data_IF_708762045685
#
_entry.id   IF_708762045685
#
_cell.length_a   1.000
_cell.length_b   1.000
_cell.length_c   1.000
_cell.angle_alpha   90.00
_cell.angle_beta   90.00
_cell.angle_gamma   90.00
#
_symmetry.space_group_name_H-M   'P 1'
#
loop_
_entity.id
_entity.type
_entity.pdbx_description
1 polymer ?
#
# COMPACT_ATOMS: atom_id res chain seq x y z
N UNK A 1 -18.99 -9.01 14.40
CA UNK A 1 -18.91 -8.35 13.26
C UNK A 1 -18.06 -7.12 13.99
N UNK A 2 -16.53 -7.35 13.13
CA UNK A 2 -15.18 -7.01 13.13
C UNK A 2 -15.86 -5.52 12.38
N UNK A 3 -16.33 -4.49 12.86
CA UNK A 3 -15.88 -3.42 11.72
C UNK A 3 -14.21 -2.71 12.06
N UNK A 4 -13.22 -3.31 11.29
CA UNK A 4 -12.28 -3.24 11.06
C UNK A 4 -12.26 -1.47 10.80
N UNK A 5 -12.89 -0.29 11.31
CA UNK A 5 -12.40 0.94 10.61
C UNK A 5 -11.14 1.47 10.78
N UNK A 6 -10.35 0.84 9.34
CA UNK A 6 -9.04 1.83 10.05
C UNK A 6 -9.46 2.05 8.36
N UNK A 7 -8.96 3.60 7.63
CA UNK A 7 -9.33 3.96 7.03
C UNK A 7 -7.97 3.82 6.04
N UNK A 8 -8.46 2.55 5.69
CA UNK A 8 -7.24 2.00 4.56
C UNK A 8 -6.63 2.85 3.18
N UNK A 9 -6.68 3.75 3.09
CA UNK A 9 -6.00 4.75 2.07
C UNK A 9 -5.16 5.03 2.45
N UNK A 10 -4.34 4.68 3.88
CA UNK A 10 -2.91 5.14 3.74
C UNK A 10 -2.09 3.95 4.01
N UNK A 11 -2.56 2.83 4.14
CA UNK A 11 -2.12 1.46 4.05
C UNK A 11 -0.97 1.35 2.71
N UNK A 12 0.62 1.36 3.40
CA UNK A 12 1.43 0.51 2.33
C UNK A 12 0.98 -0.21 1.37
N UNK A 13 1.64 -0.30 -0.05
CA UNK A 13 1.70 -1.04 -0.33
C UNK A 13 1.87 -3.12 -0.39
N UNK A 14 2.83 -3.34 0.37
CA UNK A 14 3.24 -4.39 1.51
C UNK A 14 2.43 -4.90 1.92
N UNK A 15 2.17 -4.35 2.78
CA UNK A 15 0.90 -4.64 3.79
C UNK A 15 -0.52 -5.00 2.89
N UNK A 16 -0.75 -4.77 1.83
CA UNK A 16 -1.97 -4.45 0.86
C UNK A 16 -2.18 -5.81 -0.05
N UNK A 17 -0.43 -6.39 -0.37
CA UNK A 17 0.28 -7.51 -0.72
C UNK A 17 0.23 -8.91 0.25
N UNK A 18 0.35 -8.27 1.75
CA UNK A 18 -0.26 -9.51 2.65
C UNK A 18 2.04 -9.89 3.16
N UNK A 19 2.13 -8.36 2.92
CA UNK A 19 3.72 -9.09 3.84
C UNK A 19 3.60 -9.49 5.01
N UNK A 20 4.46 -10.60 5.54
CA UNK A 20 4.64 -10.61 7.15
C UNK A 20 5.53 -10.47 7.96
N UNK A 21 6.24 -9.22 7.16
CA UNK A 21 7.77 -8.87 7.77
C UNK A 21 7.59 -7.33 7.53
N UNK A 22 6.84 -6.58 8.32
CA UNK A 22 7.01 -4.84 7.60
C UNK A 22 8.45 -4.34 8.31
N UNK A 23 8.24 -3.02 8.24
CA UNK A 23 9.52 -1.89 8.81
C UNK A 23 8.76 -0.49 9.25
N UNK A 24 9.44 0.45 9.89
CA UNK A 24 8.83 2.01 10.02
C UNK A 24 9.03 2.57 8.52
N UNK A 25 8.76 1.79 7.86
CA UNK A 25 8.52 1.88 6.25
C UNK A 25 7.38 2.40 6.04
N UNK A 26 6.72 1.28 6.64
CA UNK A 26 5.21 1.48 6.26
C UNK A 26 4.47 2.89 6.93
N UNK A 27 5.02 3.35 7.64
CA UNK A 27 4.83 4.34 8.43
C UNK A 27 5.08 5.99 7.65
N UNK A 28 6.59 5.87 7.22
CA UNK A 28 6.91 6.68 6.18
C UNK A 28 5.74 6.78 5.06
N UNK A 29 5.58 5.66 4.34
CA UNK A 29 4.37 5.48 3.48
C UNK A 29 3.10 6.54 3.69
N UNK A 30 2.57 5.98 5.15
CA UNK A 30 1.50 6.46 5.87
C UNK A 30 1.79 8.40 5.76
N UNK A 31 2.75 8.85 6.48
CA UNK A 31 3.27 9.86 6.45
C UNK A 31 2.77 10.94 4.88
N UNK A 32 3.63 10.71 3.58
CA UNK A 32 4.11 10.49 2.25
C UNK A 32 2.39 10.66 1.83
N UNK A 33 1.22 9.67 2.40
CA UNK A 33 0.00 10.02 2.03
C UNK A 33 -0.74 11.27 2.29
N UNK A 34 -0.88 11.30 3.80
CA UNK A 34 -1.62 12.20 4.63
C UNK A 34 -1.11 13.54 4.20
N UNK A 35 0.59 13.48 4.03
CA UNK A 35 1.22 15.37 3.75
C UNK A 35 0.47 15.56 1.93
N UNK A 36 0.42 14.37 1.35
CA UNK A 36 0.08 14.66 -0.06
C UNK A 36 -1.61 15.43 0.07
N UNK A 37 -2.40 14.34 1.00
CA UNK A 37 -3.94 14.72 1.11
C UNK A 37 -3.82 16.12 2.00
N UNK A 38 -3.24 16.81 2.79
CA UNK A 38 -2.67 17.98 3.11
C UNK A 38 -2.58 19.12 2.24
N UNK A 39 -1.90 18.87 1.07
CA UNK A 39 -1.20 19.94 0.25
C UNK A 39 -2.43 19.48 -0.82
N UNK A 40 -3.35 18.76 -1.48
CA UNK A 40 -4.11 18.30 -2.63
C UNK A 40 -5.79 19.03 -1.81
N UNK A 41 -6.00 18.67 -0.39
CA UNK A 41 -7.25 18.65 -0.04
C UNK A 41 -8.18 17.71 -0.01
N UNK A 42 -7.46 16.71 -0.75
CA UNK A 42 -8.14 15.14 -1.05
C UNK A 42 -7.34 14.08 -0.82
N UNK A 43 -7.87 12.77 -0.24
CA UNK A 43 -7.48 11.69 -0.46
C UNK A 43 -7.26 11.21 -1.11
N UNK A 44 -5.47 11.05 -1.87
CA UNK A 44 -4.91 10.82 -2.46
C UNK A 44 -5.42 9.16 -3.13
N UNK A 45 -5.04 8.23 -2.67
CA UNK A 45 -5.34 6.68 -2.63
C UNK A 45 -6.66 6.16 -2.14
N UNK A 46 -7.69 7.15 -2.31
CA UNK A 46 -9.30 6.07 -1.79
C UNK A 46 -9.83 5.22 -2.43
N UNK A 47 -10.04 3.91 -2.09
CA UNK A 47 -10.24 2.94 -2.96
C UNK A 47 -11.42 1.77 -1.86
N UNK A 48 -12.09 1.66 -2.48
CA UNK A 48 -13.05 0.56 -1.66
C UNK A 48 -12.55 -1.25 -1.18
N UNK A 49 -11.67 -1.24 -1.82
CA UNK A 49 -11.06 -2.93 -1.51
C UNK A 49 -9.10 -2.80 -1.59
N UNK A 50 -8.78 -3.38 -0.74
CA UNK A 50 -7.05 -3.69 -0.66
C UNK A 50 -6.69 -3.89 -2.53
N UNK A 51 -7.26 -4.29 -3.06
CA UNK A 51 -6.93 -4.72 -4.23
C UNK A 51 -6.90 -3.49 -5.43
N UNK A 52 -8.28 -2.82 -5.23
CA UNK A 52 -8.46 -1.31 -5.77
C UNK A 52 -7.73 -0.23 -5.63
N UNK A 53 -7.13 -0.36 -3.80
CA UNK A 53 -5.69 0.46 -3.87
C UNK A 53 -4.73 0.30 -4.17
N UNK A 54 -4.16 -0.75 -4.19
CA UNK A 54 -3.12 -1.44 -4.35
C UNK A 54 -3.15 -0.81 -6.40
N UNK A 55 -3.86 -1.24 -7.27
CA UNK A 55 -3.82 -0.63 -8.27
C UNK A 55 -3.49 0.72 -8.56
N UNK A 56 -4.39 1.53 -7.61
CA UNK A 56 -4.37 3.11 -7.72
C UNK A 56 -3.28 3.57 -7.49
N UNK A 57 -2.60 2.74 -6.43
CA UNK A 57 -0.77 2.81 -6.15
C UNK A 57 0.31 2.87 -7.45
N UNK A 58 -0.33 1.30 -8.14
CA UNK A 58 0.66 1.44 -9.19
C UNK A 58 0.37 2.27 -10.13
N UNK A 59 -0.64 2.45 -10.60
CA UNK A 59 -1.20 3.53 -11.71
C UNK A 59 -0.44 4.93 -11.24
N UNK A 60 -0.66 4.95 -10.02
CA UNK A 60 0.48 6.51 -9.54
C UNK A 60 1.90 6.16 -9.93
N UNK A 61 2.07 5.77 -9.42
CA UNK A 61 3.56 5.55 -8.98
C UNK A 61 4.35 4.73 -10.21
N UNK A 62 3.76 3.68 -11.21
CA UNK A 62 3.66 3.08 -12.56
C UNK A 62 3.98 1.59 -11.94
N UNK A 63 4.04 0.98 -12.87
CA UNK A 63 4.83 -0.55 -12.55
C UNK A 63 5.99 -1.12 -11.41
N UNK A 64 6.30 -1.64 -10.76
CA UNK A 64 7.04 -2.35 -10.11
C UNK A 64 8.16 -2.96 -11.10
N UNK A 65 9.31 -2.38 -11.26
CA UNK A 65 10.13 -2.63 -11.50
C UNK A 65 10.69 -4.25 -11.21
N UNK A 66 11.05 -5.49 -11.87
CA UNK A 66 11.34 -6.68 -11.18
C UNK A 66 11.99 -6.71 -9.92
N UNK A 67 12.97 -5.72 -9.44
CA UNK A 67 13.37 -6.32 -8.22
C UNK A 67 12.24 -5.66 -7.54
N UNK A 68 11.35 -4.71 -7.15
CA UNK A 68 10.36 -4.13 -6.45
C UNK A 68 9.07 -5.78 -5.94
N UNK A 69 8.78 -6.39 -7.10
CA UNK A 69 8.53 -7.26 -7.29
C UNK A 69 9.18 -8.54 -6.75
N UNK A 70 10.02 -8.81 -6.61
CA UNK A 70 10.77 -9.73 -5.55
C UNK A 70 10.63 -9.74 -4.53
N UNK A 71 10.74 -8.92 -3.51
CA UNK A 71 10.22 -8.07 -2.08
C UNK A 71 8.81 -9.07 -2.08
N UNK A 72 7.96 -8.14 -3.03
CA UNK A 72 6.39 -8.49 -2.98
C UNK A 72 6.11 -10.15 -2.86
N UNK A 73 7.32 -10.75 -4.15
CA UNK A 73 6.91 -12.29 -4.04
C UNK A 73 7.65 -13.03 -2.73
N UNK A 74 8.28 -12.72 -2.03
CA UNK A 74 8.83 -12.82 -0.83
C UNK A 74 7.73 -12.93 0.07
N UNK A 75 6.40 -11.95 -0.12
CA UNK A 75 5.35 -11.98 1.02
C UNK A 75 4.34 -12.71 0.73
N UNK A 76 4.42 -13.58 -0.55
CA UNK A 76 3.60 -14.53 -0.68
C UNK A 76 3.96 -16.08 -0.29
N UNK A 77 5.40 -16.02 -0.41
CA UNK A 77 5.39 -17.39 0.39
C UNK A 77 5.49 -18.69 -0.40
N UNK A 78 5.24 -18.18 -1.89
CA UNK A 78 6.13 -19.53 -2.72
C UNK A 78 7.54 -19.78 -3.08
N UNK A 79 7.73 -20.46 -2.43
CA UNK A 79 9.41 -20.53 -2.63
C UNK A 79 8.78 -21.90 -4.07
N UNK A 80 9.99 -21.54 -5.11
CA UNK A 80 10.14 -21.93 -6.38
C UNK A 80 11.30 -23.37 -5.46
#
# INVERSE_FOLDING_TARGET
>A
MSHEVVTMYYRAPELLMGARSYTGAVDIWSVGCIFGELAFRKIFFQADTPYQQLHKIIEFLGSPGADALKYANEATGETI
#
